data_IF_092800274557
#
_entry.id   IF_092800274557
#
_cell.length_a   1.000
_cell.length_b   1.000
_cell.length_c   1.000
_cell.angle_alpha   90.00
_cell.angle_beta   90.00
_cell.angle_gamma   90.00
#
_symmetry.space_group_name_H-M   'P 1'
#
loop_
_entity.id
_entity.type
_entity.pdbx_description
1 polymer ?
#
# COMPACT_ATOMS: atom_id res chain seq x y z
N UNK A 1 -23.11 -30.58 69.57
CA UNK A 1 -24.23 -30.60 68.51
C UNK A 1 -24.39 -29.44 67.74
N UNK A 2 -24.84 -28.40 68.70
CA UNK A 2 -25.28 -27.12 67.48
C UNK A 2 -23.90 -26.89 66.86
N UNK A 3 -23.24 -26.03 67.62
CA UNK A 3 -21.49 -25.66 67.45
C UNK A 3 -20.70 -26.62 66.14
N UNK A 4 -21.02 -28.17 66.44
CA UNK A 4 -20.76 -28.32 64.85
C UNK A 4 -21.39 -28.71 63.56
N UNK A 5 -23.23 -28.05 63.78
CA UNK A 5 -23.98 -27.76 62.68
C UNK A 5 -23.36 -26.78 62.11
N UNK A 6 -22.93 -25.87 63.29
CA UNK A 6 -22.55 -24.13 62.30
C UNK A 6 -21.07 -24.40 61.46
N UNK A 7 -20.61 -24.68 62.03
CA UNK A 7 -19.05 -25.23 61.57
C UNK A 7 -19.44 -25.70 60.16
N UNK A 8 -20.00 -26.63 59.94
CA UNK A 8 -20.70 -27.64 58.95
C UNK A 8 -20.78 -26.69 57.72
N UNK A 9 -22.35 -26.21 57.99
CA UNK A 9 -22.81 -25.01 57.66
C UNK A 9 -22.06 -24.34 56.65
N UNK A 10 -21.10 -23.45 57.69
CA UNK A 10 -20.24 -22.78 57.26
C UNK A 10 -18.90 -23.09 56.47
N UNK A 11 -18.59 -24.68 56.92
CA UNK A 11 -17.81 -25.32 55.65
C UNK A 11 -18.53 -25.51 54.46
N UNK A 12 -19.65 -26.09 54.33
CA UNK A 12 -20.42 -25.92 53.05
C UNK A 12 -20.93 -25.06 52.26
N UNK A 13 -21.07 -23.50 52.78
CA UNK A 13 -20.92 -22.54 52.52
C UNK A 13 -19.75 -21.67 51.84
N UNK A 14 -18.66 -22.51 52.31
CA UNK A 14 -17.43 -22.00 51.76
C UNK A 14 -16.87 -22.32 50.87
N UNK A 15 -16.78 -23.91 50.56
CA UNK A 15 -16.13 -24.23 49.51
C UNK A 15 -16.53 -24.36 48.50
N UNK A 16 -17.96 -23.74 47.95
CA UNK A 16 -18.57 -23.28 46.64
C UNK A 16 -18.24 -22.13 46.20
N UNK A 17 -17.93 -21.05 47.48
CA UNK A 17 -17.85 -19.63 46.92
C UNK A 17 -15.81 -19.97 46.78
N UNK A 18 -15.53 -20.75 47.31
CA UNK A 18 -13.79 -21.44 47.33
C UNK A 18 -13.36 -21.86 45.56
N UNK A 19 -14.23 -22.73 45.73
CA UNK A 19 -13.74 -23.14 44.27
C UNK A 19 -14.24 -22.54 42.87
N UNK A 20 -15.31 -21.06 43.61
CA UNK A 20 -15.95 -20.50 42.15
C UNK A 20 -14.62 -19.61 42.00
N UNK A 21 -14.06 -19.09 43.29
CA UNK A 21 -12.75 -18.22 43.32
C UNK A 21 -11.88 -19.05 42.52
N UNK A 22 -11.37 -20.29 42.88
CA UNK A 22 -10.66 -20.81 42.12
C UNK A 22 -10.50 -21.06 40.63
N UNK A 23 -11.65 -21.28 40.07
CA UNK A 23 -11.94 -21.72 38.71
C UNK A 23 -11.77 -20.35 38.29
N UNK A 24 -12.85 -19.46 38.82
CA UNK A 24 -12.33 -17.74 38.26
C UNK A 24 -11.47 -17.33 37.91
N UNK A 25 -10.21 -17.80 38.55
CA UNK A 25 -8.76 -17.29 39.04
C UNK A 25 -7.72 -18.18 37.93
N UNK A 26 -8.13 -19.58 37.78
CA UNK A 26 -7.93 -20.20 37.11
C UNK A 26 -8.53 -20.10 35.28
N UNK A 27 -9.52 -19.18 35.15
CA UNK A 27 -9.58 -19.11 33.80
C UNK A 27 -9.14 -17.70 33.61
N UNK A 28 -8.90 -16.70 34.67
CA UNK A 28 -8.18 -15.73 34.30
C UNK A 28 -6.99 -15.82 34.13
N UNK A 29 -6.08 -16.87 34.59
CA UNK A 29 -4.78 -17.20 34.07
C UNK A 29 -4.85 -17.84 33.10
N UNK A 30 -5.38 -19.07 32.94
CA UNK A 30 -5.74 -19.12 31.27
C UNK A 30 -5.90 -18.32 30.05
N UNK A 31 -6.59 -17.45 30.56
CA UNK A 31 -7.31 -16.29 29.32
C UNK A 31 -5.80 -15.18 29.47
N UNK A 32 -5.20 -14.94 30.40
CA UNK A 32 -3.60 -14.16 30.53
C UNK A 32 -2.58 -14.74 29.25
N UNK A 33 -2.42 -16.13 29.80
CA UNK A 33 -1.47 -17.43 29.15
C UNK A 33 -2.06 -17.13 27.53
N UNK A 34 -3.21 -17.81 27.27
CA UNK A 34 -3.52 -17.14 25.83
C UNK A 34 -3.52 -15.62 25.07
N UNK A 35 -3.46 -14.88 25.79
CA UNK A 35 -3.41 -13.33 25.33
C UNK A 35 -1.73 -13.18 25.24
N UNK A 36 -0.84 -13.80 26.20
CA UNK A 36 0.57 -13.79 26.20
C UNK A 36 0.98 -14.37 25.13
N UNK A 37 0.36 -15.33 24.98
CA UNK A 37 1.01 -16.29 23.50
C UNK A 37 0.82 -15.80 22.43
N UNK A 38 -0.61 -15.26 22.29
CA UNK A 38 -0.57 -14.47 20.82
C UNK A 38 -0.20 -13.00 20.68
N UNK A 39 0.32 -12.30 21.92
CA UNK A 39 1.15 -11.32 21.70
C UNK A 39 2.61 -11.52 21.22
N UNK A 40 2.82 -13.07 21.52
CA UNK A 40 4.79 -13.52 21.28
C UNK A 40 4.69 -13.83 20.14
N UNK A 41 3.41 -14.60 19.66
CA UNK A 41 3.47 -14.91 18.09
C UNK A 41 3.34 -13.82 17.36
N UNK A 42 2.19 -12.85 17.49
CA UNK A 42 2.29 -11.75 16.61
C UNK A 42 3.60 -11.15 16.70
N UNK A 43 3.83 -11.01 17.63
CA UNK A 43 5.27 -10.59 18.53
C UNK A 43 6.31 -10.47 17.05
N UNK A 44 6.48 -12.23 16.98
CA UNK A 44 7.66 -12.82 16.31
C UNK A 44 7.84 -12.66 15.08
N UNK A 45 6.15 -12.01 14.31
CA UNK A 45 5.67 -12.60 13.09
C UNK A 45 6.39 -10.67 12.71
N UNK A 46 5.62 -9.88 13.46
CA UNK A 46 5.42 -8.51 13.25
C UNK A 46 7.54 -7.85 13.14
N UNK A 47 7.99 -8.37 14.29
CA UNK A 47 9.57 -8.54 14.13
C UNK A 47 9.88 -9.08 13.37
N UNK A 48 9.82 -10.08 12.67
CA UNK A 48 10.77 -10.19 11.58
C UNK A 48 10.40 -9.32 10.00
N UNK A 49 8.73 -9.03 9.89
CA UNK A 49 8.74 -8.44 8.60
C UNK A 49 8.96 -7.37 8.71
N UNK A 50 9.06 -6.13 10.07
CA UNK A 50 9.74 -4.89 10.40
C UNK A 50 11.37 -5.27 10.29
N UNK A 51 12.03 -6.24 10.45
CA UNK A 51 13.55 -6.70 10.68
C UNK A 51 13.34 -6.54 8.96
N UNK A 52 12.99 -7.21 8.14
CA UNK A 52 13.11 -7.38 6.68
C UNK A 52 13.03 -5.10 6.08
N UNK A 53 12.04 -5.08 6.33
CA UNK A 53 11.77 -3.58 6.13
C UNK A 53 12.14 -2.53 6.13
N UNK A 54 13.12 -2.56 7.49
CA UNK A 54 13.60 -1.60 7.77
C UNK A 54 15.65 -2.27 8.13
N UNK A 55 15.74 -3.17 7.41
CA UNK A 55 16.81 -4.10 7.26
C UNK A 55 17.45 -4.39 8.52
N UNK A 56 17.05 -4.55 9.79
CA UNK A 56 17.72 -4.54 10.96
C UNK A 56 18.46 -6.37 10.88
N UNK A 57 17.67 -7.15 9.74
CA UNK A 57 18.22 -8.68 9.86
C UNK A 57 19.66 -8.79 9.43
N UNK A 58 20.27 -7.83 9.08
CA UNK A 58 21.84 -7.91 8.64
C UNK A 58 22.34 -7.09 9.72
N UNK A 59 22.34 -7.38 11.21
CA UNK A 59 22.88 -6.74 12.42
C UNK A 59 22.61 -5.11 11.96
N UNK A 60 23.03 -4.86 13.59
CA UNK A 60 22.96 -3.03 13.61
C UNK A 60 23.40 -1.93 12.82
N UNK A 61 22.79 -1.33 12.38
CA UNK A 61 23.32 -0.01 11.64
C UNK A 61 24.49 -0.35 10.38
N UNK A 62 23.90 -1.11 9.41
CA UNK A 62 24.27 -1.65 8.12
C UNK A 62 24.26 0.02 7.29
N UNK A 63 25.32 -0.03 6.28
CA UNK A 63 25.85 1.54 5.90
C UNK A 63 25.10 1.48 4.88
N UNK A 64 24.39 2.81 4.15
CA UNK A 64 23.25 3.20 3.29
C UNK A 64 23.50 2.17 2.18
N UNK A 65 24.52 2.53 1.50
CA UNK A 65 24.75 1.59 0.54
C UNK A 65 24.69 0.22 0.49
N UNK A 66 25.06 -0.24 1.67
CA UNK A 66 24.60 -1.80 1.84
C UNK A 66 22.89 -2.01 1.70
N UNK A 67 22.21 -1.07 2.36
CA UNK A 67 21.34 -1.21 2.56
C UNK A 67 20.29 -0.73 0.74
N UNK A 68 21.17 -0.29 0.03
CA UNK A 68 20.47 -0.04 -1.12
C UNK A 68 20.94 -0.98 -1.86
N UNK A 69 22.04 -1.52 -1.97
CA UNK A 69 22.44 -3.02 -2.56
C UNK A 69 21.51 -4.24 -1.96
N UNK A 70 21.28 -4.51 -0.81
CA UNK A 70 20.13 -5.64 -1.15
C UNK A 70 18.62 -4.47 -1.09
N UNK A 71 18.45 -3.93 -1.68
CA UNK A 71 17.40 -3.33 -1.88
C UNK A 71 17.02 -3.58 -3.63
N UNK A 72 18.03 -2.90 -4.10
CA UNK A 72 18.38 -3.31 -5.40
C UNK A 72 18.04 -3.81 -6.00
N UNK A 73 18.72 -5.30 -5.89
CA UNK A 73 19.46 -6.53 -6.14
C UNK A 73 17.94 -7.23 -6.56
N UNK A 74 16.89 -7.53 -5.34
CA UNK A 74 15.48 -8.10 -6.12
C UNK A 74 14.61 -7.51 -6.99
N UNK A 75 14.85 -5.99 -6.98
CA UNK A 75 14.41 -5.09 -7.88
C UNK A 75 14.89 -4.85 -8.93
N UNK A 76 15.87 -5.12 -9.62
CA UNK A 76 16.25 -5.18 -11.10
C UNK A 76 15.78 -5.67 -11.63
N UNK A 77 14.80 -6.48 -11.80
CA UNK A 77 13.60 -6.92 -12.62
C UNK A 77 12.50 -5.71 -12.75
N UNK A 78 12.79 -4.45 -12.08
CA UNK A 78 12.34 -3.43 -12.40
C UNK A 78 12.81 -2.50 -12.82
N UNK A 79 14.21 -2.09 -13.07
CA UNK A 79 15.16 -1.69 -14.03
C UNK A 79 14.86 -2.61 -15.07
N UNK A 80 14.94 -4.15 -15.05
CA UNK A 80 14.96 -4.38 -16.41
C UNK A 80 13.29 -4.40 -17.08
N UNK A 81 12.24 -4.33 -16.78
CA UNK A 81 10.99 -4.41 -17.46
C UNK A 81 10.86 -2.85 -17.19
N UNK A 82 11.32 -2.01 -16.93
CA UNK A 82 10.77 -0.48 -16.99
C UNK A 82 12.07 0.74 -17.28
N UNK A 83 13.10 0.20 -17.58
CA UNK A 83 14.54 0.60 -17.46
C UNK A 83 14.69 1.92 -16.72
N UNK A 84 14.10 1.85 -15.66
CA UNK A 84 14.35 2.55 -14.55
C UNK A 84 15.46 2.72 -13.42
N UNK A 85 16.05 3.43 -13.11
CA UNK A 85 17.27 3.91 -12.36
C UNK A 85 17.18 4.71 -10.97
N UNK A 86 15.79 4.49 -10.44
CA UNK A 86 15.79 5.08 -9.35
C UNK A 86 15.93 4.24 -8.22
N UNK A 87 15.56 4.98 -6.90
CA UNK A 87 15.42 4.72 -5.71
C UNK A 87 14.75 3.34 -5.43
N UNK A 88 14.39 2.51 -5.59
CA UNK A 88 14.27 1.41 -5.89
C UNK A 88 15.10 0.17 -6.60
N UNK A 89 15.98 0.75 -7.47
CA UNK A 89 16.27 -0.24 -8.20
C UNK A 89 17.86 -0.30 -7.95
N UNK A 90 18.10 1.31 -7.98
CA UNK A 90 20.06 2.03 -7.94
C UNK A 90 20.53 1.32 -6.95
N UNK A 91 21.87 1.11 -6.93
CA UNK A 91 23.17 1.03 -6.13
C UNK A 91 23.74 2.00 -5.72
N UNK A 92 23.28 3.19 -6.12
CA UNK A 92 24.02 4.40 -6.39
C UNK A 92 23.35 5.73 -5.30
N UNK A 93 24.24 5.78 -4.63
CA UNK A 93 23.86 6.67 -3.32
C UNK A 93 23.54 8.12 -3.60
N UNK A 94 23.98 8.48 -4.99
CA UNK A 94 23.45 10.17 -5.07
C UNK A 94 22.35 10.09 -5.79
N UNK A 95 22.28 9.08 -7.11
CA UNK A 95 20.89 8.77 -7.45
C UNK A 95 19.38 8.56 -6.39
N UNK A 96 19.73 7.68 -5.86
CA UNK A 96 19.02 8.06 -4.30
C UNK A 96 18.40 8.66 -3.88
N UNK A 97 19.78 9.92 -2.67
CA UNK A 97 19.56 11.23 -2.46
C UNK A 97 18.86 11.74 -3.46
N UNK A 98 19.42 12.57 -4.77
CA UNK A 98 18.60 13.02 -5.24
C UNK A 98 16.56 12.83 -5.46
N UNK A 99 16.54 11.51 -5.70
CA UNK A 99 15.42 10.97 -5.52
C UNK A 99 14.51 11.30 -4.79
N UNK A 100 15.14 10.94 -3.46
CA UNK A 100 14.16 11.66 -2.18
C UNK A 100 14.54 12.81 -1.95
N UNK A 101 15.32 14.16 -1.79
CA UNK A 101 15.33 15.21 -2.15
C UNK A 101 13.87 15.49 -2.95
N UNK A 102 13.81 15.34 -4.07
CA UNK A 102 12.97 15.65 -4.81
C UNK A 102 11.56 15.10 -4.69
N UNK A 103 11.50 13.61 -4.21
CA UNK A 103 10.22 13.29 -3.31
C UNK A 103 9.74 14.20 -2.46
N UNK A 104 10.50 14.28 -1.44
CA UNK A 104 10.10 15.24 -0.35
C UNK A 104 9.55 16.56 -0.78
N UNK A 105 10.12 17.06 -1.71
CA UNK A 105 10.19 18.90 -2.45
C UNK A 105 8.55 18.68 -3.24
N UNK A 106 7.88 17.54 -3.93
CA UNK A 106 6.82 17.32 -4.40
C UNK A 106 5.74 17.05 -2.87
N UNK A 107 5.76 16.55 -2.03
CA UNK A 107 5.21 16.09 -1.16
C UNK A 107 5.12 17.20 -0.08
N UNK A 108 6.28 18.14 0.19
CA UNK A 108 5.89 19.11 1.07
C UNK A 108 5.47 20.41 0.20
N UNK A 109 5.25 20.73 -1.22
CA UNK A 109 5.08 21.67 -1.83
C UNK A 109 3.18 21.99 -1.45
N UNK A 110 2.83 20.85 -1.50
CA UNK A 110 0.98 21.31 -1.51
C UNK A 110 0.30 22.05 -0.23
N UNK A 111 0.12 23.28 -0.88
CA UNK A 111 -0.47 23.93 0.44
C UNK A 111 -2.17 23.79 -0.07
N UNK A 112 -3.07 24.59 0.93
CA UNK A 112 -4.81 24.20 0.48
C UNK A 112 -5.25 24.75 -0.34
N UNK A 113 -4.37 25.84 -1.08
CA UNK A 113 -5.37 25.73 -2.78
C UNK A 113 -4.63 24.95 -3.38
N UNK A 114 -3.63 24.26 -3.29
CA UNK A 114 -3.26 23.02 -4.25
C UNK A 114 -4.18 22.03 -4.14
N UNK A 115 -4.16 21.84 -2.71
CA UNK A 115 -5.21 20.72 -2.59
C UNK A 115 -6.78 20.55 -3.36
N UNK A 116 -7.05 22.12 -3.16
CA UNK A 116 -8.43 22.31 -3.86
C UNK A 116 -8.02 22.06 -5.28
N UNK A 117 -7.32 22.97 -6.08
CA UNK A 117 -7.14 22.34 -7.29
C UNK A 117 -7.06 21.07 -7.75
N UNK A 118 -5.95 20.14 -6.83
CA UNK A 118 -6.10 18.84 -7.26
C UNK A 118 -7.37 18.30 -7.17
N UNK A 119 -8.32 18.18 -6.50
CA UNK A 119 -9.52 18.17 -5.76
C UNK A 119 -10.69 17.92 -6.99
N UNK A 120 -10.45 19.42 -7.44
CA UNK A 120 -11.22 20.11 -8.51
C UNK A 120 -10.78 18.91 -9.81
N UNK A 121 -9.68 19.03 -10.11
CA UNK A 121 -8.95 18.26 -11.44
C UNK A 121 -9.58 16.79 -11.76
N UNK A 122 -9.47 16.15 -10.27
CA UNK A 122 -9.91 15.30 -10.00
C UNK A 122 -11.37 14.99 -10.53
N UNK A 123 -12.37 15.72 -9.55
CA UNK A 123 -13.67 15.71 -10.13
C UNK A 123 -14.09 15.97 -11.24
N UNK A 124 -13.49 17.32 -11.71
CA UNK A 124 -13.20 17.04 -13.53
C UNK A 124 -12.96 15.92 -14.73
N UNK A 125 -12.15 14.92 -14.18
CA UNK A 125 -11.14 13.59 -15.10
C UNK A 125 -12.85 12.77 -14.65
N UNK A 126 -13.48 12.63 -13.49
CA UNK A 126 -14.39 11.79 -12.92
C UNK A 126 -15.68 12.34 -13.93
N UNK A 127 -16.28 13.62 -13.57
CA UNK A 127 -17.35 14.08 -14.86
C UNK A 127 -17.18 13.66 -16.05
N UNK A 128 -15.70 13.85 -16.25
CA UNK A 128 -15.61 13.26 -18.27
C UNK A 128 -16.27 12.01 -18.39
N UNK A 129 -15.74 11.09 -17.06
CA UNK A 129 -15.78 9.60 -17.57
C UNK A 129 -17.86 9.50 -17.72
N UNK A 130 -18.05 10.14 -16.46
CA UNK A 130 -19.66 9.67 -15.99
C UNK A 130 -20.20 10.43 -17.49
N UNK A 131 -19.78 11.53 -18.43
CA UNK A 131 -20.83 11.80 -19.49
C UNK A 131 -20.45 11.01 -20.59
N UNK A 132 -19.43 10.45 -20.72
CA UNK A 132 -19.37 9.52 -21.89
C UNK A 132 -20.35 8.05 -21.56
N UNK A 133 -20.04 7.78 -20.35
CA UNK A 133 -20.88 6.31 -19.55
C UNK A 133 -22.59 6.59 -19.58
N UNK A 134 -23.20 7.83 -19.15
CA UNK A 134 -24.57 7.81 -19.44
C UNK A 134 -24.98 8.28 -20.71
N UNK A 135 -24.37 7.73 -21.64
CA UNK A 135 -24.48 7.47 -23.04
C UNK A 135 -24.60 5.77 -23.37
N UNK A 136 -23.79 5.43 -22.57
CA UNK A 136 -23.51 3.61 -22.92
C UNK A 136 -24.77 2.67 -22.08
N UNK A 137 -25.39 2.01 -22.47
CA UNK A 137 -25.92 0.80 -21.82
C UNK A 137 -25.02 -0.05 -21.19
N UNK A 138 -23.65 -0.06 -21.22
CA UNK A 138 -22.60 -1.12 -21.07
C UNK A 138 -22.29 -0.56 -19.37
N UNK A 139 -22.03 -1.08 -18.29
CA UNK A 139 -21.47 -1.23 -17.00
C UNK A 139 -20.47 -0.34 -17.00
N UNK A 140 -20.31 0.20 -15.56
CA UNK A 140 -18.44 0.82 -15.65
C UNK A 140 -17.57 -0.11 -15.07
N UNK A 141 -16.46 0.39 -15.61
CA UNK A 141 -15.13 -0.51 -15.62
C UNK A 141 -14.57 0.41 -14.71
N UNK A 142 -14.79 0.44 -13.35
CA UNK A 142 -14.30 0.87 -12.51
C UNK A 142 -12.57 0.94 -12.39
N UNK A 143 -12.09 -0.08 -12.54
CA UNK A 143 -10.63 -0.13 -12.29
C UNK A 143 -10.12 0.29 -13.51
N UNK A 144 -10.55 0.28 -14.75
CA UNK A 144 -9.71 1.69 -15.87
C UNK A 144 -10.33 2.63 -15.07
N UNK A 145 -10.64 3.04 -15.14
CA UNK A 145 -11.48 4.28 -14.61
C UNK A 145 -10.31 4.75 -13.37
N UNK A 146 -10.49 4.32 -12.31
CA UNK A 146 -9.64 4.79 -11.17
C UNK A 146 -8.07 4.75 -11.75
N UNK A 147 -7.14 3.73 -12.50
CA UNK A 147 -6.17 3.72 -13.02
C UNK A 147 -6.24 5.03 -13.96
N UNK A 148 -6.88 5.59 -14.31
CA UNK A 148 -6.72 6.78 -15.39
C UNK A 148 -6.79 7.84 -14.74
N UNK A 149 -8.04 7.90 -13.69
CA UNK A 149 -7.92 8.95 -12.36
C UNK A 149 -6.62 9.56 -11.75
N UNK A 150 -6.07 8.13 -11.33
CA UNK A 150 -4.89 7.80 -10.34
C UNK A 150 -4.17 8.54 -10.91
N UNK A 151 -3.84 8.47 -12.58
CA UNK A 151 -2.79 8.25 -13.35
C UNK A 151 -2.53 10.17 -13.55
N UNK A 152 -3.71 10.73 -13.92
CA UNK A 152 -3.99 12.31 -14.48
C UNK A 152 -3.45 13.03 -12.94
N UNK A 153 -3.93 12.67 -11.61
CA UNK A 153 -3.51 13.50 -10.79
C UNK A 153 -2.12 13.63 -10.25
N UNK A 154 -1.73 12.25 -10.14
CA UNK A 154 -0.18 12.13 -10.32
C UNK A 154 0.70 12.60 -11.39
N UNK A 155 0.30 12.76 -12.33
CA UNK A 155 1.06 13.50 -13.56
C UNK A 155 0.74 14.94 -13.27
N UNK A 156 -0.62 15.61 -12.88
CA UNK A 156 -0.94 16.76 -12.64
C UNK A 156 -0.19 17.23 -11.54
N UNK A 157 0.16 16.55 -10.30
CA UNK A 157 0.34 17.00 -9.44
C UNK A 157 2.18 17.06 -9.32
N UNK A 158 3.07 15.99 -9.98
CA UNK A 158 4.51 15.55 -10.07
C UNK A 158 5.13 16.47 -11.06
N UNK A 159 4.24 17.06 -11.92
CA UNK A 159 4.99 17.36 -13.53
C UNK A 159 4.45 18.53 -14.03
N UNK A 160 3.46 18.90 -13.23
CA UNK A 160 2.22 20.53 -13.05
C UNK A 160 1.46 20.48 -14.93
N UNK A 161 1.18 19.02 -15.40
CA UNK A 161 0.48 18.37 -16.44
C UNK A 161 -0.80 19.21 -16.65
N UNK A 162 -1.33 20.08 -17.53
CA UNK A 162 -2.14 20.65 -17.94
C UNK A 162 -3.09 20.63 -18.90
N UNK A 163 -3.26 18.64 -18.89
CA UNK A 163 -3.69 18.37 -19.85
C UNK A 163 -5.31 17.81 -19.20
N UNK A 164 -5.92 18.76 -19.16
CA UNK A 164 -8.11 18.49 -19.00
C UNK A 164 -8.72 17.55 -19.29
N UNK A 165 -9.55 17.30 -18.63
CA UNK A 165 -11.05 16.34 -19.20
C UNK A 165 -10.28 15.07 -19.71
N UNK A 166 -11.45 14.49 -20.50
CA UNK A 166 -10.74 13.17 -21.23
C UNK A 166 -10.14 13.07 -22.58
N UNK A 167 -9.56 14.17 -22.75
CA UNK A 167 -8.14 14.27 -23.97
C UNK A 167 -7.21 13.23 -23.39
N UNK A 168 -6.69 12.97 -24.57
CA UNK A 168 -5.81 11.72 -24.56
C UNK A 168 -6.35 10.77 -23.75
N UNK A 169 -7.46 10.27 -23.10
CA UNK A 169 -7.68 9.34 -22.46
C UNK A 169 -7.13 7.70 -23.33
N UNK A 170 -7.45 7.74 -24.59
CA UNK A 170 -6.63 6.39 -25.15
C UNK A 170 -5.33 6.13 -24.64
N UNK A 171 -4.20 7.24 -24.48
CA UNK A 171 -3.38 7.38 -23.88
C UNK A 171 -2.66 7.01 -22.73
N UNK A 172 -3.70 7.74 -21.96
CA UNK A 172 -3.53 7.49 -20.40
C UNK A 172 -4.45 6.05 -20.07
N UNK A 173 -4.91 5.57 -20.91
CA UNK A 173 -5.65 3.62 -21.14
C UNK A 173 -4.10 3.24 -21.16
N UNK A 174 -3.44 3.61 -22.09
CA UNK A 174 -2.48 2.70 -22.60
C UNK A 174 -1.50 2.47 -21.88
N UNK A 175 -1.14 3.33 -21.37
CA UNK A 175 -0.09 3.76 -20.05
C UNK A 175 -0.59 3.11 -18.84
N UNK A 176 -1.34 3.45 -18.79
CA UNK A 176 -1.98 2.13 -17.07
C UNK A 176 -2.02 0.91 -17.72
N UNK A 177 -2.78 0.31 -18.75
CA UNK A 177 -2.64 -0.91 -19.30
C UNK A 177 -1.22 -1.75 -19.11
N UNK A 178 -0.39 -1.11 -20.11
CA UNK A 178 1.23 -1.35 -19.70
C UNK A 178 1.76 -1.56 -18.78
N UNK A 179 1.84 -0.04 -17.74
CA UNK A 179 2.31 -0.02 -16.47
C UNK A 179 2.20 -1.32 -16.07
N UNK A 180 0.56 -1.92 -15.62
CA UNK A 180 -0.01 -3.18 -15.37
C UNK A 180 0.61 -4.54 -15.99
N UNK A 181 0.76 -4.31 -17.25
CA UNK A 181 0.71 -5.53 -18.08
C UNK A 181 2.74 -6.02 -17.52
N UNK A 182 3.56 -4.86 -17.91
CA UNK A 182 4.88 -5.20 -17.21
C UNK A 182 5.53 -5.76 -16.36
N UNK A 183 4.41 -4.90 -15.19
CA UNK A 183 4.71 -5.31 -13.69
C UNK A 183 4.25 -6.03 -13.34
N UNK A 184 3.16 -7.04 -13.65
CA UNK A 184 2.50 -8.21 -13.87
C UNK A 184 3.97 -9.31 -13.92
N UNK A 185 4.45 -9.26 -15.04
CA UNK A 185 5.20 -9.73 -16.06
C UNK A 185 6.37 -9.74 -15.31
N UNK A 186 7.09 -8.74 -15.10
CA UNK A 186 8.50 -8.83 -14.29
C UNK A 186 7.83 -9.65 -12.71
N UNK A 187 7.01 -9.71 -12.18
CA UNK A 187 6.86 -10.86 -11.39
C UNK A 187 7.04 -12.05 -11.20
N UNK A 188 6.23 -12.68 -12.55
CA UNK A 188 6.14 -13.75 -12.66
C UNK A 188 7.44 -14.47 -13.29
N UNK A 189 8.08 -13.61 -14.28
CA UNK A 189 9.47 -13.97 -14.68
C UNK A 189 10.59 -14.35 -13.81
N UNK A 190 10.47 -15.50 -13.37
CA UNK A 190 12.17 -15.82 -12.66
C UNK A 190 13.39 -15.70 -13.53
N UNK A 191 13.27 -15.67 -14.69
CA UNK A 191 14.53 -15.00 -15.38
C UNK A 191 14.29 -13.73 -15.87
N UNK A 192 15.05 -12.41 -15.31
CA UNK A 192 14.98 -11.50 -15.10
C UNK A 192 15.44 -10.77 -16.48
N UNK A 193 15.35 -11.24 -17.43
CA UNK A 193 16.07 -10.88 -19.00
C UNK A 193 14.90 -10.74 -19.91
N UNK A 194 13.55 -11.11 -19.88
CA UNK A 194 12.75 -11.36 -20.92
C UNK A 194 11.44 -10.41 -20.90
N UNK A 195 11.62 -9.40 -19.80
CA UNK A 195 10.22 -8.75 -20.25
C UNK A 195 10.73 -7.28 -20.99
N UNK A 196 10.44 -7.32 -21.67
CA UNK A 196 10.88 -6.08 -22.76
C UNK A 196 10.22 -4.84 -22.50
N UNK A 197 10.83 -3.86 -22.80
CA UNK A 197 10.19 -2.29 -22.68
C UNK A 197 8.84 -1.96 -23.53
N UNK A 198 8.05 -1.85 -23.33
CA UNK A 198 6.94 -1.67 -24.17
C UNK A 198 7.50 -0.34 -24.90
N UNK A 199 7.17 -0.16 -26.24
CA UNK A 199 6.95 0.58 -27.17
C UNK A 199 5.87 1.78 -27.29
N UNK A 200 4.86 0.76 -26.84
CA UNK A 200 3.54 2.01 -26.30
C UNK A 200 3.45 2.73 -25.76
N UNK A 201 3.87 1.83 -24.20
CA UNK A 201 4.03 2.89 -23.15
C UNK A 201 4.86 4.15 -23.50
N UNK A 202 5.63 4.01 -23.74
CA UNK A 202 6.66 5.02 -24.22
C UNK A 202 5.88 6.14 -24.95
N UNK A 203 5.63 6.04 -26.21
CA UNK A 203 4.84 6.59 -27.10
C UNK A 203 3.83 7.46 -26.42
N UNK A 204 2.77 6.65 -25.80
CA UNK A 204 1.58 7.38 -24.94
C UNK A 204 2.03 8.09 -23.99
N UNK A 205 3.78 7.84 -23.03
CA UNK A 205 4.16 8.78 -22.59
C UNK A 205 4.42 10.12 -22.79
N UNK A 206 4.98 9.76 -24.31
CA UNK A 206 5.30 11.01 -25.33
C UNK A 206 4.43 11.89 -25.34
N UNK A 207 3.24 11.20 -25.19
CA UNK A 207 2.07 12.15 -26.09
C UNK A 207 1.51 13.09 -24.92
N UNK A 208 1.03 12.28 -23.99
CA UNK A 208 1.31 12.91 -22.28
C UNK A 208 1.94 14.27 -22.23
N UNK A 209 3.33 13.67 -22.25
CA UNK A 209 4.58 14.80 -22.07
C UNK A 209 4.75 16.18 -23.53
N UNK A 210 4.02 15.92 -24.57
CA UNK A 210 3.80 16.81 -25.71
C UNK A 210 3.31 17.67 -25.09
N UNK A 211 1.89 17.74 -23.87
CA UNK A 211 1.02 18.64 -23.54
C UNK A 211 1.55 19.70 -22.77
N UNK A 212 2.68 18.76 -21.64
CA UNK A 212 3.40 19.35 -20.75
C UNK A 212 4.27 20.31 -20.74
N UNK A 213 4.97 21.28 -20.45
CA UNK A 213 6.14 22.12 -20.58
C UNK A 213 6.71 21.08 -19.03
N UNK A 214 7.72 20.25 -19.85
CA UNK A 214 8.82 19.90 -18.50
C UNK A 214 10.21 20.04 -18.60
N UNK A 215 11.08 20.33 -17.58
CA UNK A 215 12.22 20.19 -17.68
C UNK A 215 12.95 19.48 -18.63
N UNK A 216 14.28 20.10 -19.52
CA UNK A 216 14.91 19.20 -20.53
C UNK A 216 15.43 17.83 -19.81
N UNK A 217 15.93 17.41 -18.50
CA UNK A 217 16.18 16.69 -18.19
C UNK A 217 15.09 15.78 -17.10
N UNK A 218 13.88 16.25 -17.54
CA UNK A 218 12.99 15.04 -17.79
C UNK A 218 12.07 15.13 -19.55
N UNK A 219 12.45 15.47 -20.24
CA UNK A 219 11.97 15.30 -21.55
C UNK A 219 11.92 13.54 -21.65
N UNK A 220 12.31 12.89 -20.93
CA UNK A 220 12.34 11.07 -21.56
C UNK A 220 11.28 10.62 -20.47
N UNK A 221 10.50 9.69 -21.25
CA UNK A 221 9.41 9.17 -20.76
C UNK A 221 9.94 8.00 -19.62
N UNK A 222 11.23 7.52 -19.59
CA UNK A 222 12.12 6.80 -18.31
C UNK A 222 12.14 7.80 -16.86
N UNK A 223 12.14 8.95 -17.27
CA UNK A 223 12.47 9.83 -16.11
C UNK A 223 11.30 10.55 -15.73
N UNK A 224 9.74 10.37 -16.07
CA UNK A 224 8.69 10.63 -15.92
C UNK A 224 8.26 8.80 -14.86
N UNK A 225 8.80 7.35 -15.56
CA UNK A 225 8.46 6.36 -14.85
C UNK A 225 8.81 6.51 -13.59
N UNK A 226 10.31 6.61 -13.30
CA UNK A 226 11.74 6.87 -12.06
C UNK A 226 10.75 7.12 -11.23
N UNK A 227 9.63 8.58 -11.41
CA UNK A 227 8.89 8.95 -10.02
C UNK A 227 7.75 8.82 -10.35
N UNK A 228 6.77 8.57 -11.19
CA UNK A 228 5.61 8.34 -11.61
C UNK A 228 4.77 6.60 -10.63
N UNK A 229 5.65 5.54 -10.90
CA UNK A 229 5.66 4.33 -10.56
C UNK A 229 5.04 4.05 -9.16
N UNK A 230 6.34 4.91 -8.21
CA UNK A 230 5.95 4.45 -6.47
C UNK A 230 4.37 5.66 -6.57
N UNK A 231 4.27 6.54 -6.90
CA UNK A 231 3.13 7.56 -5.98
C UNK A 231 1.88 6.65 -6.75
N UNK A 232 1.86 6.34 -8.27
CA UNK A 232 0.72 5.69 -9.04
C UNK A 232 0.16 4.50 -8.77
N UNK A 233 1.63 3.31 -8.44
CA UNK A 233 0.77 2.27 -7.70
C UNK A 233 0.04 1.83 -6.77
N UNK A 234 0.53 3.01 -5.96
CA UNK A 234 -0.37 2.86 -4.37
C UNK A 234 -1.42 3.38 -4.48
N UNK A 235 -1.84 4.42 -5.76
CA UNK A 235 -3.41 4.72 -5.54
C UNK A 235 -4.19 4.00 -5.96
N UNK A 236 -3.96 3.39 -7.33
CA UNK A 236 -4.90 2.76 -7.89
C UNK A 236 -5.25 1.72 -7.54
N UNK A 237 -4.24 0.80 -6.28
CA UNK A 237 -4.25 -0.92 -5.62
C UNK A 237 -5.72 -0.70 -4.96
N UNK A 238 -5.54 0.84 -4.23
CA UNK A 238 -6.10 1.13 -2.84
C UNK A 238 -7.49 1.42 -3.90
N UNK A 239 -7.46 2.45 -4.16
CA UNK A 239 -8.71 2.92 -4.62
C UNK A 239 -9.66 2.39 -5.37
N UNK A 240 -9.40 1.02 -6.03
CA UNK A 240 -10.33 0.07 -6.66
C UNK A 240 -10.97 -0.51 -5.74
N UNK A 241 -10.75 -0.87 -4.52
CA UNK A 241 -10.98 -1.86 -3.47
C UNK A 241 -11.83 -0.62 -2.57
N UNK A 242 -12.03 0.54 -2.37
CA UNK A 242 -12.85 1.22 -1.66
C UNK A 242 -14.24 1.90 -2.16
N UNK A 243 -15.23 1.45 -1.33
CA UNK A 243 -16.40 2.01 -1.91
C UNK A 243 -17.49 2.40 -1.00
N UNK A 244 -16.73 3.05 -0.22
CA UNK A 244 -17.57 3.60 0.76
C UNK A 244 -16.41 4.75 2.08
N UNK A 245 -16.93 6.09 1.93
CA UNK A 245 -16.51 6.63 2.85
C UNK A 245 -17.42 7.68 4.03
N UNK A 246 -17.06 8.25 5.30
CA UNK A 246 -17.82 8.62 6.14
C UNK A 246 -16.71 9.48 6.64
N UNK A 247 -17.35 10.79 6.80
CA UNK A 247 -16.53 11.82 7.69
C UNK A 247 -15.56 12.14 8.36
N UNK A 248 -14.55 10.86 8.89
CA UNK A 248 -13.55 10.13 9.18
C UNK A 248 -12.52 9.92 8.07
N UNK A 249 -11.67 10.56 7.50
CA UNK A 249 -11.23 10.64 6.30
C UNK A 249 -9.33 9.69 6.09
N UNK A 250 -9.05 10.18 7.60
CA UNK A 250 -7.80 9.89 7.84
C UNK A 250 -8.14 8.47 8.60
N UNK A 251 -8.86 7.76 9.09
CA UNK A 251 -8.74 6.51 10.05
C UNK A 251 -9.79 5.54 8.34
N UNK A 252 -10.14 6.13 7.98
CA UNK A 252 -10.74 5.54 6.71
C UNK A 252 -9.47 5.27 5.72
N UNK A 253 -8.74 6.64 4.91
CA UNK A 253 -7.62 5.74 4.33
C UNK A 253 -6.56 5.03 5.17
N UNK A 254 -6.22 4.74 6.36
CA UNK A 254 -5.67 4.39 7.34
C UNK A 254 -5.80 2.54 7.55
N UNK A 255 -7.76 2.37 7.26
CA UNK A 255 -7.79 1.18 7.58
C UNK A 255 -7.94 0.07 6.35
N UNK A 256 -8.21 0.80 4.59
CA UNK A 256 -7.63 0.33 3.76
C UNK A 256 -6.59 0.27 3.24
N UNK A 257 -5.53 0.91 4.11
CA UNK A 257 -4.09 1.19 3.46
C UNK A 257 -3.69 -0.24 4.40
N UNK A 258 -4.50 -0.89 5.29
CA UNK A 258 -4.08 -2.13 6.40
C UNK A 258 -4.98 -3.36 5.54
N UNK A 259 -6.11 -3.14 5.26
CA UNK A 259 -6.80 -4.16 4.23
C UNK A 259 -6.14 -4.88 3.06
N UNK A 260 -5.81 -3.26 2.24
CA UNK A 260 -5.12 -3.92 1.00
C UNK A 260 -3.89 -2.79 0.45
N UNK A 261 -2.97 -3.18 1.58
CA UNK A 261 -1.52 -2.34 1.06
C UNK A 261 -0.76 -2.75 -0.22
N UNK A 262 -0.39 -1.74 -0.85
CA UNK A 262 -0.35 -1.51 -2.49
C UNK A 262 0.82 -2.93 -2.17
N UNK A 263 2.25 -2.74 -1.35
CA UNK A 263 3.40 -3.68 -0.84
C UNK A 263 2.62 -4.73 -0.25
N UNK A 264 2.36 -5.47 -0.86
CA UNK A 264 1.80 -6.82 -0.12
C UNK A 264 3.28 -7.14 0.87
N UNK A 265 4.32 -7.39 -0.39
CA UNK A 265 5.83 -7.90 0.47
C UNK A 265 6.50 -7.31 -0.10
N UNK A 266 7.68 -7.04 0.71
CA UNK A 266 9.22 -6.76 0.38
C UNK A 266 10.25 -7.53 0.20
N UNK A 267 10.75 -7.42 -0.56
CA UNK A 267 12.03 -8.68 -1.02
C UNK A 267 13.12 -8.07 -0.45
N UNK A 268 14.26 -8.73 0.52
CA UNK A 268 15.69 -8.18 0.35
C UNK A 268 16.46 -9.61 -0.07
N UNK A 269 17.94 -9.00 -1.14
CA UNK A 269 18.95 -9.83 -0.58
C UNK A 269 19.89 -10.09 0.90
N UNK A 270 20.34 -11.53 1.00
CA UNK A 270 20.75 -11.93 1.99
C UNK A 270 21.90 -11.91 2.10
N UNK A 271 23.01 -12.11 1.19
CA UNK A 271 24.08 -12.08 0.76
C UNK A 271 24.17 -10.84 -0.29
N UNK A 272 25.55 -10.33 -0.44
CA UNK A 272 25.91 -9.24 -1.23
C UNK A 272 27.54 -9.55 -1.38
N UNK A 273 27.90 -10.84 -1.81
CA UNK A 273 29.26 -10.95 -2.42
C UNK A 273 30.22 -9.91 -2.99
N UNK A 274 31.35 -9.63 -2.11
CA UNK A 274 31.96 -8.50 -2.34
C UNK A 274 32.93 -8.17 -3.87
N UNK A 275 32.70 -9.69 -4.10
CA UNK A 275 33.67 -9.88 -6.15
C UNK A 275 32.30 -9.57 -6.78
N UNK A 276 32.92 -8.54 -7.53
CA UNK A 276 32.86 -8.33 -9.31
C UNK A 276 31.56 -8.91 -10.38
N UNK A 277 30.55 -9.36 -9.73
CA UNK A 277 29.27 -10.25 -10.06
C UNK A 277 28.20 -10.00 -9.22
N UNK A 278 27.69 -8.34 -9.38
CA UNK A 278 26.83 -7.58 -8.50
C UNK A 278 25.30 -8.25 -9.21
N UNK A 279 25.45 -8.85 -10.65
CA UNK A 279 24.58 -9.51 -11.18
C UNK A 279 23.40 -11.01 -10.46
N UNK A 280 24.23 -11.54 -9.38
CA UNK A 280 23.72 -12.48 -9.46
C UNK A 280 22.89 -12.60 -7.71
N UNK A 281 21.78 -12.66 -7.50
CA UNK A 281 20.87 -12.36 -6.24
C UNK A 281 21.40 -14.15 -5.86
N UNK A 282 21.95 -14.20 -5.11
CA UNK A 282 22.05 -15.45 -4.13
C UNK A 282 20.72 -15.79 -3.76
N UNK A 283 20.46 -15.21 -2.53
CA UNK A 283 19.12 -15.45 -1.60
C UNK A 283 18.74 -14.36 -1.54
N UNK A 284 16.85 -14.30 -1.26
CA UNK A 284 16.04 -13.48 -0.75
C UNK A 284 15.52 -13.73 0.29
N UNK A 285 14.98 -12.60 1.25
CA UNK A 285 14.40 -12.62 2.29
C UNK A 285 12.91 -12.36 2.28
N UNK A 286 12.06 -12.16 2.58
CA UNK A 286 10.90 -11.64 2.39
C UNK A 286 10.35 -11.13 3.59
N UNK A 287 9.77 -9.96 3.61
CA UNK A 287 8.64 -9.63 5.08
C UNK A 287 7.34 -9.52 4.33
N UNK A 288 6.37 -9.92 5.08
CA UNK A 288 5.15 -10.36 4.65
C UNK A 288 4.43 -9.15 5.61
N UNK A 289 3.74 -7.89 4.90
CA UNK A 289 3.21 -7.19 5.44
C UNK A 289 1.70 -7.35 5.47
N UNK A 290 0.98 -7.76 4.05
CA UNK A 290 0.09 -7.92 4.54
C UNK A 290 -0.59 -9.27 5.39
N UNK A 291 0.65 -10.14 5.80
CA UNK A 291 0.04 -10.99 6.81
C UNK A 291 0.29 -10.46 7.92
N UNK A 292 1.16 -9.58 8.34
CA UNK A 292 1.25 -8.41 9.55
C UNK A 292 0.15 -8.07 10.09
N UNK A 293 -0.90 -7.02 8.49
CA UNK A 293 -1.49 -5.95 8.53
C UNK A 293 -2.98 -6.89 9.06
N UNK A 294 -2.97 -8.20 8.19
CA UNK A 294 -4.23 -9.31 8.59
C UNK A 294 -3.96 -10.15 9.90
N UNK A 295 -3.07 -10.11 10.40
CA UNK A 295 -2.76 -10.88 11.62
C UNK A 295 -3.79 -10.96 12.88
N UNK A 296 -4.58 -11.73 12.78
CA UNK A 296 -5.77 -11.55 14.11
C UNK A 296 -5.69 -11.68 15.41
N UNK A 297 -4.53 -12.27 15.76
CA UNK A 297 -3.85 -11.86 16.97
C UNK A 297 -2.88 -10.48 17.38
N UNK A 298 -3.01 -9.73 16.24
CA UNK A 298 -2.63 -8.15 16.53
C UNK A 298 -3.34 -7.15 16.53
N UNK A 299 -4.40 -8.17 15.18
CA UNK A 299 -5.49 -6.72 15.08
C UNK A 299 -7.21 -7.27 15.76
N UNK A 300 -6.91 -8.64 16.26
CA UNK A 300 -8.41 -8.78 16.76
C UNK A 300 -9.03 -9.69 15.61
N UNK A 301 -10.09 -10.52 16.04
CA UNK A 301 -11.02 -11.53 15.04
C UNK A 301 -11.54 -11.04 14.35
N UNK A 302 -11.73 -9.86 14.03
CA UNK A 302 -12.40 -9.10 13.52
C UNK A 302 -11.59 -8.06 12.28
N UNK A 303 -10.37 -8.61 12.28
CA UNK A 303 -9.01 -8.24 11.16
C UNK A 303 -9.70 -7.94 9.88
N UNK A 304 -10.58 -8.65 9.04
CA UNK A 304 -11.20 -8.96 7.55
C UNK A 304 -12.00 -7.46 7.53
N UNK A 305 -12.44 -7.40 8.65
CA UNK A 305 -14.00 -6.27 8.52
C UNK A 305 -13.28 -5.00 8.36
N UNK A 306 -13.93 -4.16 7.39
CA UNK A 306 -12.99 -2.71 7.43
C UNK A 306 -13.64 -1.88 8.15
N UNK A 307 -13.18 -1.31 9.16
CA UNK A 307 -13.84 -0.85 10.67
C UNK A 307 -12.51 0.33 10.90
N UNK A 308 -12.54 1.53 10.22
CA UNK A 308 -11.70 2.47 10.23
C UNK A 308 -11.49 3.29 11.61
N UNK A 309 -13.11 3.32 12.30
CA UNK A 309 -12.81 3.43 14.18
C UNK A 309 -11.51 2.37 14.72
N UNK A 310 -10.94 1.36 14.56
CA UNK A 310 -9.68 1.06 14.67
C UNK A 310 -8.50 1.83 15.32
N UNK A 311 -8.30 2.94 13.99
CA UNK A 311 -7.16 3.76 14.26
C UNK A 311 -7.44 4.83 15.08
N UNK A 312 -8.21 5.15 15.97
CA UNK A 312 -8.51 6.00 16.89
C UNK A 312 -7.79 5.72 18.01
N UNK A 313 -7.33 4.26 18.81
CA UNK A 313 -6.81 3.74 19.71
C UNK A 313 -5.99 2.55 19.28
N UNK A 314 -5.20 2.92 18.69
CA UNK A 314 -4.02 1.67 18.31
C UNK A 314 -3.43 0.88 19.47
N UNK A 315 -3.29 -0.15 19.72
CA UNK A 315 -2.20 -0.40 20.87
C UNK A 315 -0.20 -0.79 20.13
N UNK A 316 0.41 -0.35 21.23
CA UNK A 316 1.55 -0.17 20.53
C UNK A 316 2.74 -1.20 19.58
N UNK A 317 1.45 -2.15 19.70
CA UNK A 317 1.51 -3.64 18.81
C UNK A 317 1.23 -3.16 17.53
N UNK A 318 0.07 -3.05 17.31
CA UNK A 318 -0.90 -2.43 16.47
C UNK A 318 -0.18 -1.53 15.71
N UNK A 319 0.98 -0.26 16.43
CA UNK A 319 1.40 0.68 15.51
C UNK A 319 2.35 0.36 15.02
N UNK A 320 3.19 -0.90 15.51
CA UNK A 320 4.28 -1.06 15.19
C UNK A 320 4.36 -2.27 13.83
N UNK A 321 2.80 -2.92 14.29
CA UNK A 321 2.36 -3.55 13.02
C UNK A 321 1.79 -3.10 11.64
N UNK A 322 1.53 -1.80 11.61
CA UNK A 322 1.07 -0.67 10.75
C UNK A 322 2.31 -0.51 9.79
N UNK A 323 2.53 -0.78 8.90
CA UNK A 323 3.70 -0.86 7.85
C UNK A 323 3.18 -0.75 6.09
N UNK A 324 2.02 0.23 6.03
CA UNK A 324 2.01 1.00 4.86
C UNK A 324 2.63 1.63 4.00
N UNK A 325 3.76 2.30 4.62
CA UNK A 325 4.47 2.97 4.04
C UNK A 325 5.97 2.50 4.46
N UNK A 326 5.87 1.74 5.16
CA UNK A 326 7.25 0.82 5.32
C UNK A 326 7.75 1.86 6.83
N UNK A 327 8.96 1.60 7.47
CA UNK A 327 9.62 2.21 8.18
C UNK A 327 10.95 2.75 8.16
N UNK A 328 11.24 3.31 9.23
CA UNK A 328 12.99 4.20 9.37
C UNK A 328 13.75 3.07 8.90
N UNK A 329 14.85 2.78 8.26
CA UNK A 329 15.50 4.40 7.64
C UNK A 329 14.93 4.83 6.25
N UNK A 330 14.31 3.71 5.61
CA UNK A 330 13.61 3.99 4.03
C UNK A 330 12.08 4.04 4.41
N UNK A 331 11.42 4.79 4.79
CA UNK A 331 10.43 5.16 4.56
C UNK A 331 9.70 5.81 3.55
N UNK A 332 8.45 6.13 3.38
CA UNK A 332 7.81 6.47 1.99
C UNK A 332 7.61 7.92 2.73
N UNK A 333 8.16 8.97 1.65
CA UNK A 333 8.13 10.01 1.66
C UNK A 333 6.83 10.91 2.06
N UNK A 334 5.42 10.02 1.69
CA UNK A 334 4.37 10.56 1.40
C UNK A 334 3.58 9.92 2.86
N UNK A 335 4.05 9.16 4.08
CA UNK A 335 3.78 8.66 4.79
C UNK A 335 3.26 9.61 5.65
N UNK A 336 4.05 11.19 6.00
CA UNK A 336 3.38 12.49 6.73
C UNK A 336 2.36 12.81 6.31
N UNK A 337 1.18 12.36 6.45
CA UNK A 337 -0.31 12.71 6.17
C UNK A 337 -0.58 12.99 4.52
N UNK A 338 0.06 12.75 3.68
CA UNK A 338 0.12 13.23 2.01
C UNK A 338 -0.80 11.78 1.26
N UNK A 339 -0.26 10.82 1.98
CA UNK A 339 -0.68 9.65 0.95
C UNK A 339 -2.19 9.24 1.25
N UNK A 340 -2.40 9.64 2.99
CA UNK A 340 -3.34 9.44 3.02
C UNK A 340 -4.52 10.39 2.92
N UNK A 341 -4.03 12.00 2.58
CA UNK A 341 -5.25 13.16 2.08
C UNK A 341 -5.22 12.68 0.60
N UNK A 342 -4.38 12.22 -0.35
CA UNK A 342 -4.42 11.73 -1.24
C UNK A 342 -5.51 10.62 -1.96
N UNK A 343 -4.92 9.92 -1.39
CA UNK A 343 -6.00 8.75 -1.42
C UNK A 343 -7.91 8.99 -1.03
N UNK A 344 -7.93 9.88 -0.07
CA UNK A 344 -9.17 10.36 0.68
C UNK A 344 -9.94 11.49 -0.58
N UNK A 345 -8.84 12.47 -1.04
CA UNK A 345 -9.66 12.87 -2.07
C UNK A 345 -9.83 12.43 -3.54
N UNK A 346 -9.04 11.17 -3.40
CA UNK A 346 -9.53 10.66 -4.86
C UNK A 346 -10.41 9.95 -4.40
N UNK A 347 -10.94 9.61 -3.34
CA UNK A 347 -12.18 8.66 -3.46
C UNK A 347 -13.57 9.53 -2.72
N UNK A 348 -13.16 10.45 -2.16
CA UNK A 348 -14.17 11.70 -2.70
C UNK A 348 -14.55 12.31 -3.95
N UNK A 349 -13.75 12.97 -4.51
CA UNK A 349 -13.86 12.87 -5.95
C UNK A 349 -14.62 11.75 -7.36
N UNK A 350 -14.80 10.32 -6.76
CA UNK A 350 -15.18 9.41 -6.88
C UNK A 350 -16.55 9.07 -6.87
N UNK A 351 -16.71 9.17 -5.00
CA UNK A 351 -18.06 9.13 -4.74
C UNK A 351 -18.81 10.39 -4.75
N UNK A 352 -18.67 11.80 -5.42
CA UNK A 352 -18.83 13.12 -6.00
C UNK A 352 -20.14 12.67 -6.99
N UNK A 353 -19.48 11.48 -7.82
CA UNK A 353 -20.61 11.15 -8.58
C UNK A 353 -20.75 9.81 -9.23
N UNK A 354 -20.19 8.90 -8.31
CA UNK A 354 -20.39 7.60 -8.04
C UNK A 354 -21.49 7.07 -6.88
N UNK A 355 -22.27 7.31 -6.68
CA UNK A 355 -22.94 7.01 -5.23
C UNK A 355 -23.17 5.36 -5.19
N UNK A 356 -22.70 4.66 -4.14
CA UNK A 356 -22.64 3.37 -3.85
C UNK A 356 -24.28 3.07 -4.30
N UNK A 357 -25.43 3.40 -4.09
CA UNK A 357 -26.47 3.34 -4.97
C UNK A 357 -26.93 3.31 -6.31
N UNK A 358 -26.00 3.82 -6.86
CA UNK A 358 -26.53 4.07 -8.47
C UNK A 358 -25.53 3.02 -9.50
N UNK A 359 -24.34 2.06 -8.72
CA UNK A 359 -23.67 1.45 -9.63
C UNK A 359 -23.83 0.00 -9.69
N UNK A 360 -24.03 -1.18 -10.96
CA UNK A 360 -23.70 -2.28 -10.58
C UNK A 360 -22.09 -2.91 -11.00
N UNK A 361 -21.19 -1.83 -9.73
CA UNK A 361 -20.23 -2.26 -9.88
C UNK A 361 -19.45 -3.62 -10.06
N UNK A 362 -18.56 -3.71 -11.46
CA UNK A 362 -17.86 -5.01 -12.26
C UNK A 362 -16.89 -4.91 -11.69
N UNK A 363 -16.13 -5.49 -10.86
CA UNK A 363 -14.72 -5.54 -10.48
C UNK A 363 -13.82 -6.29 -11.06
N UNK A 364 -14.73 -6.85 -12.48
CA UNK A 364 -14.16 -7.74 -13.45
C UNK A 364 -12.94 -8.17 -13.94
N UNK A 365 -12.77 -6.61 -14.27
CA UNK A 365 -11.02 -6.49 -15.21
C UNK A 365 -10.16 -5.94 -14.64
N UNK A 366 -10.12 -6.16 -13.20
CA UNK A 366 -9.02 -6.30 -12.25
C UNK A 366 -8.35 -6.87 -12.10
N UNK A 367 -7.30 -7.68 -12.79
CA UNK A 367 -6.29 -8.36 -12.67
C UNK A 367 -5.25 -7.93 -11.88
N UNK A 368 -5.22 -7.85 -10.80
CA UNK A 368 -4.17 -7.58 -9.54
C UNK A 368 -3.45 -8.22 -9.38
N UNK A 369 -2.32 -8.55 -9.50
CA UNK A 369 -1.16 -9.46 -9.77
C UNK A 369 -1.37 -10.73 -9.85
N UNK A 370 -2.17 -10.85 -10.90
CA UNK A 370 -2.43 -12.37 -11.46
C UNK A 370 -3.27 -13.29 -11.43
N UNK A 371 -4.40 -12.75 -10.38
CA UNK A 371 -5.31 -13.11 -9.98
C UNK A 371 -6.55 -12.62 -10.19
N UNK A 372 -7.71 -13.24 -10.45
CA UNK A 372 -8.65 -12.69 -10.25
C UNK A 372 -9.35 -12.80 -8.69
N UNK A 373 -9.60 -12.06 -8.09
CA UNK A 373 -10.04 -11.58 -6.67
C UNK A 373 -11.55 -11.51 -6.63
N UNK A 374 -12.18 -12.37 -6.91
CA UNK A 374 -13.87 -12.44 -6.26
C UNK A 374 -13.47 -11.50 -4.35
N UNK A 375 -14.30 -10.05 -5.23
CA UNK A 375 -14.30 -9.63 -3.33
C UNK A 375 -15.95 -9.12 -3.34
N UNK A 376 -15.93 -9.64 -1.84
CA UNK A 376 -17.46 -9.75 -1.14
C UNK A 376 -18.36 -10.81 -1.83
N UNK A 377 -18.36 -12.30 -1.42
CA UNK A 377 -19.62 -13.00 -1.11
C UNK A 377 -20.04 -12.55 -0.14
N UNK A 378 -21.37 -12.38 0.35
CA UNK A 378 -21.62 -11.73 1.23
C UNK A 378 -20.90 -11.43 2.94
#
# INVERSE_FOLDING_TARGET
>A
MILLIISLILLLSWAPISLRRIAAAARAAYDARGVWLKDRLAGGRIHRTVSVVNFSYTGYRSSLDRRLALRALPNQRLANAFGIHNSFATFDRKVHMNFLKRSYEAVSKADHHDWLQLFDHACRVVEGYSDVLGKSSDGILLASMVRKVCLRVVMRHLFDSSVEGTSLDHEYQTATDQINLQWIASKQNHAANQVERSYELEQALRSIMKQSPLPPDEAEPVKVLEFLLPAYETLFRLLTRYTRIYRDWLTTSQEGLRLYPSTKRVYRAVNVSSDTDQSRCGHTIGGDIEAVHLDPNSWGPDVRQFRPKRFINLTSLQKVAYLPFGTKPHRCPAYAGFGERLIALLVAALCTRFHPSMASVQLRDASLDGKPKRVFAD
#
